data_IF_119260264416
#
_entry.id   IF_119260264416
#
_cell.length_a   1.000
_cell.length_b   1.000
_cell.length_c   1.000
_cell.angle_alpha   90.00
_cell.angle_beta   90.00
_cell.angle_gamma   90.00
#
_symmetry.space_group_name_H-M   'P 1'
#
loop_
_entity.id
_entity.type
_entity.pdbx_description
1 polymer ?
#
# COMPACT_ATOMS: atom_id res chain seq x y z
N UNK A 1 -53.78 7.75 10.85
CA UNK A 1 -53.59 6.62 11.95
C UNK A 1 -52.31 6.49 11.30
N UNK A 2 -51.68 7.14 10.59
CA UNK A 2 -50.04 6.96 9.83
C UNK A 2 -49.57 7.42 9.67
N UNK A 3 -49.07 8.51 11.40
CA UNK A 3 -48.13 9.57 11.68
C UNK A 3 -47.27 9.31 12.58
N UNK A 4 -47.28 7.37 13.31
CA UNK A 4 -46.89 7.67 14.70
C UNK A 4 -46.13 6.69 14.43
N UNK A 5 -45.29 5.81 13.42
CA UNK A 5 -44.40 4.38 13.32
C UNK A 5 -43.20 5.18 12.66
N UNK A 6 -42.77 6.42 12.29
CA UNK A 6 -41.73 7.24 11.61
C UNK A 6 -40.99 7.51 12.83
N UNK A 7 -41.77 7.82 13.71
CA UNK A 7 -40.92 8.79 15.20
C UNK A 7 -39.85 7.83 15.48
N UNK A 8 -40.65 6.21 15.96
CA UNK A 8 -39.60 5.38 17.16
C UNK A 8 -39.02 4.65 16.23
N UNK A 9 -39.22 4.51 15.23
CA UNK A 9 -37.92 4.39 14.08
C UNK A 9 -36.33 4.86 14.28
N UNK A 10 -36.14 5.94 14.25
CA UNK A 10 -35.48 7.62 14.20
C UNK A 10 -35.10 6.98 15.58
N UNK A 11 -36.00 6.86 16.60
CA UNK A 11 -34.91 7.21 18.29
C UNK A 11 -34.39 5.81 18.43
N UNK A 12 -34.13 4.96 17.74
CA UNK A 12 -33.17 3.75 17.26
C UNK A 12 -32.07 3.44 17.43
N UNK A 13 -32.11 4.66 16.25
CA UNK A 13 -30.44 5.18 15.58
C UNK A 13 -29.57 6.13 16.57
N UNK A 14 -29.58 6.54 17.47
CA UNK A 14 -29.00 7.46 18.33
C UNK A 14 -28.44 7.11 19.55
N UNK A 15 -28.34 5.30 19.75
CA UNK A 15 -27.61 4.97 20.89
C UNK A 15 -26.84 3.93 19.93
N UNK A 16 -25.85 3.99 19.28
CA UNK A 16 -25.01 3.14 19.20
C UNK A 16 -23.63 4.02 19.28
N UNK A 17 -23.02 4.48 20.43
CA UNK A 17 -21.45 5.18 20.50
C UNK A 17 -20.95 3.89 20.77
N UNK A 18 -20.75 2.77 19.39
CA UNK A 18 -19.62 1.79 19.30
C UNK A 18 -18.40 2.68 18.67
N UNK A 19 -17.35 3.14 19.60
CA UNK A 19 -15.94 2.88 19.65
C UNK A 19 -15.87 2.18 17.95
N UNK A 20 -15.75 2.63 16.67
CA UNK A 20 -15.71 1.50 15.74
C UNK A 20 -14.49 2.04 15.54
N UNK A 21 -13.44 1.06 15.75
CA UNK A 21 -11.87 1.57 15.53
C UNK A 21 -12.02 0.14 14.10
N UNK A 22 -11.31 0.89 13.25
CA UNK A 22 -10.91 0.87 12.10
C UNK A 22 -9.48 -0.03 11.88
N UNK A 23 -9.07 -0.80 12.10
CA UNK A 23 -7.44 -0.99 11.63
C UNK A 23 -7.29 -1.43 9.85
N UNK A 24 -7.04 -0.51 9.23
CA UNK A 24 -6.52 -0.81 8.08
C UNK A 24 -5.28 -1.04 7.65
N UNK A 25 -4.97 -1.54 6.63
CA UNK A 25 -3.54 -2.30 6.71
C UNK A 25 -2.99 -2.20 5.18
N UNK A 26 -2.17 -1.37 4.86
CA UNK A 26 -1.49 -1.07 3.29
C UNK A 26 -0.23 -2.47 3.78
N UNK A 27 0.05 -2.59 3.05
CA UNK A 27 1.00 -3.71 2.64
C UNK A 27 2.30 -2.99 2.26
N UNK A 28 3.04 -2.22 3.41
CA UNK A 28 4.43 -1.17 2.88
C UNK A 28 4.42 -0.48 3.93
N UNK A 29 5.74 -0.87 4.50
CA UNK A 29 6.74 0.01 5.44
C UNK A 29 7.48 -0.35 5.94
N UNK A 30 8.72 -0.21 6.46
CA UNK A 30 9.67 -0.11 6.99
C UNK A 30 9.75 0.14 8.48
N UNK A 31 10.45 -0.75 9.34
CA UNK A 31 10.71 -0.53 10.48
C UNK A 31 11.16 0.88 11.15
N UNK A 32 11.02 1.39 12.21
CA UNK A 32 11.18 2.02 13.01
C UNK A 32 11.32 1.37 14.73
N UNK A 33 12.56 1.47 14.83
CA UNK A 33 13.28 0.81 16.28
C UNK A 33 12.30 0.74 17.06
N UNK A 34 11.52 -0.22 17.37
CA UNK A 34 10.31 -0.61 18.70
C UNK A 34 11.10 -2.38 18.54
N UNK A 35 11.78 -2.40 20.29
CA UNK A 35 12.42 -3.62 20.50
C UNK A 35 11.41 -4.56 21.35
N UNK A 36 11.12 -5.56 20.22
CA UNK A 36 10.34 -6.40 20.56
C UNK A 36 9.31 -7.66 19.77
N UNK A 37 9.39 -6.94 18.07
CA UNK A 37 8.81 -7.38 17.10
C UNK A 37 10.11 -8.80 16.38
N UNK A 38 9.17 -9.67 15.88
CA UNK A 38 10.68 -10.11 15.21
C UNK A 38 9.95 -9.95 13.64
N UNK A 39 10.90 -8.29 13.29
CA UNK A 39 11.13 -7.86 12.47
C UNK A 39 11.84 -8.49 11.59
N UNK A 40 11.54 -8.68 10.26
CA UNK A 40 12.41 -9.45 8.73
C UNK A 40 14.06 -9.19 8.93
N UNK A 41 14.30 -10.34 9.67
CA UNK A 41 15.63 -10.21 9.64
C UNK A 41 16.46 -10.17 8.70
N UNK A 42 16.98 -8.74 8.00
CA UNK A 42 17.89 -8.99 6.81
C UNK A 42 18.81 -9.39 7.55
N UNK A 43 19.49 -10.38 6.39
CA UNK A 43 21.25 -10.57 6.35
C UNK A 43 21.84 -9.11 6.69
N UNK A 44 23.27 -9.42 6.77
CA UNK A 44 23.97 -8.29 6.92
C UNK A 44 24.19 -8.06 5.25
N UNK A 45 24.54 -8.98 4.73
CA UNK A 45 24.35 -8.29 3.04
C UNK A 45 23.22 -8.27 2.68
N UNK A 46 22.06 -8.51 2.94
CA UNK A 46 20.78 -7.70 2.52
C UNK A 46 20.84 -6.34 2.95
N UNK A 47 21.05 -6.12 4.45
CA UNK A 47 21.00 -4.95 5.09
C UNK A 47 21.55 -3.71 4.41
N UNK A 48 22.72 -3.90 3.77
CA UNK A 48 24.26 -3.09 3.04
C UNK A 48 23.11 -2.77 1.54
N UNK A 49 22.38 -3.40 0.65
CA UNK A 49 21.61 -3.08 -0.31
C UNK A 49 20.38 -2.79 0.28
N UNK A 50 19.53 -2.17 1.10
CA UNK A 50 18.55 -1.54 1.05
C UNK A 50 18.10 -0.29 0.90
N UNK A 51 17.45 -0.58 0.04
CA UNK A 51 16.94 1.51 -0.55
C UNK A 51 15.75 1.96 0.59
N UNK A 52 16.17 3.22 0.96
CA UNK A 52 15.23 3.67 1.78
C UNK A 52 14.39 5.11 0.80
N UNK A 53 13.42 5.94 1.30
CA UNK A 53 12.90 6.69 0.58
C UNK A 53 13.88 8.05 0.65
N UNK A 54 14.97 8.07 1.16
CA UNK A 54 16.27 8.88 1.52
C UNK A 54 17.31 8.65 0.42
N UNK A 55 17.31 7.64 -0.19
CA UNK A 55 18.03 7.28 -1.50
C UNK A 55 17.03 7.73 -2.88
N UNK A 56 16.06 8.04 -2.68
CA UNK A 56 15.23 8.19 -3.71
C UNK A 56 15.43 9.61 -4.20
N UNK A 57 15.02 9.75 -5.47
CA UNK A 57 14.64 11.06 -6.15
C UNK A 57 13.58 10.66 -7.54
N UNK A 58 12.02 11.08 -7.00
CA UNK A 58 11.36 11.22 -8.46
C UNK A 58 10.99 12.11 -8.97
N UNK A 59 11.22 12.41 -10.36
CA UNK A 59 10.38 13.84 -11.11
C UNK A 59 9.71 13.39 -12.04
N UNK A 60 8.48 14.49 -11.94
CA UNK A 60 7.76 13.88 -12.85
C UNK A 60 8.30 14.72 -14.23
N UNK A 61 8.24 14.25 -15.84
CA UNK A 61 8.61 14.93 -17.03
C UNK A 61 7.23 14.82 -17.87
N UNK A 62 6.25 16.15 -17.93
CA UNK A 62 5.65 16.14 -18.67
C UNK A 62 5.35 16.34 -20.36
N UNK A 63 6.94 16.14 -20.53
CA UNK A 63 6.95 16.09 -21.65
C UNK A 63 7.07 14.88 -22.49
N UNK A 64 7.75 13.89 -21.90
CA UNK A 64 8.21 12.78 -22.10
C UNK A 64 6.99 11.64 -21.57
N UNK A 65 5.89 12.20 -20.71
CA UNK A 65 5.17 11.37 -20.04
C UNK A 65 4.96 10.87 -19.24
N UNK A 66 5.69 10.90 -18.26
CA UNK A 66 6.17 9.90 -17.04
C UNK A 66 6.92 10.56 -16.07
N UNK A 67 7.48 9.66 -15.39
CA UNK A 67 8.66 9.87 -14.10
C UNK A 67 10.17 9.50 -13.91
N UNK A 68 11.46 10.15 -14.14
CA UNK A 68 12.27 9.92 -13.61
C UNK A 68 12.96 10.01 -12.50
N UNK A 69 13.40 8.16 -11.98
CA UNK A 69 13.23 7.49 -10.69
C UNK A 69 14.91 7.66 -10.51
N UNK A 70 15.12 8.40 -9.41
CA UNK A 70 16.82 8.49 -9.31
C UNK A 70 17.29 7.53 -7.75
N UNK A 71 17.91 6.33 -8.09
CA UNK A 71 17.88 5.51 -6.73
C UNK A 71 19.66 6.06 -6.49
N UNK A 72 19.88 6.53 -5.41
CA UNK A 72 21.23 6.79 -5.27
C UNK A 72 22.21 5.79 -5.41
N UNK A 73 23.47 5.19 -5.79
CA UNK A 73 24.22 4.07 -5.59
C UNK A 73 25.10 4.44 -4.49
N UNK A 74 24.42 2.82 -3.29
CA UNK A 74 25.15 2.42 -2.52
C UNK A 74 26.38 1.69 -2.90
N UNK A 75 27.46 1.21 -1.96
CA UNK A 75 28.61 0.65 -2.54
C UNK A 75 28.23 -1.07 -2.70
N UNK A 76 27.48 -1.57 -2.49
CA UNK A 76 26.64 -2.72 -2.37
C UNK A 76 25.72 -2.82 -3.14
N UNK A 77 24.92 -1.72 -3.69
CA UNK A 77 24.00 -2.38 -4.95
C UNK A 77 24.79 -2.02 -6.35
N UNK A 78 24.35 -2.88 -6.82
CA UNK A 78 24.68 -3.27 -8.65
C UNK A 78 24.10 -3.20 -9.85
N UNK A 79 22.33 -3.45 -9.21
CA UNK A 79 21.46 -2.69 -10.05
C UNK A 79 19.90 -2.51 -9.67
N UNK A 80 18.98 -2.10 -10.04
CA UNK A 80 17.83 -2.19 -9.67
C UNK A 80 16.80 -2.48 -10.73
N UNK A 81 15.54 -2.88 -9.86
CA UNK A 81 14.32 -3.48 -11.12
C UNK A 81 13.27 -2.83 -10.16
N UNK A 82 12.54 -2.37 -11.06
CA UNK A 82 11.11 -2.11 -10.69
C UNK A 82 10.12 -2.98 -10.86
N UNK A 83 9.60 -3.72 -9.83
CA UNK A 83 8.49 -4.79 -9.62
C UNK A 83 7.10 -4.45 -9.32
N UNK A 84 5.77 -5.54 -9.69
CA UNK A 84 4.68 -5.20 -9.55
C UNK A 84 4.45 -5.58 -7.92
N UNK A 85 5.31 -6.86 -8.06
CA UNK A 85 5.13 -7.28 -6.14
C UNK A 85 6.42 -7.38 -4.89
N UNK A 86 6.41 -7.77 -4.06
CA UNK A 86 7.74 -7.77 -3.51
C UNK A 86 7.95 -9.23 -3.50
N UNK A 87 7.29 -10.29 -3.82
CA UNK A 87 7.86 -11.20 -4.04
C UNK A 87 7.72 -11.72 -5.30
N UNK A 88 9.13 -12.26 -5.38
CA UNK A 88 9.32 -13.38 -6.72
C UNK A 88 9.74 -14.77 -6.24
N UNK A 89 8.42 -15.64 -5.84
CA UNK A 89 8.52 -16.79 -5.24
C UNK A 89 9.43 -17.65 -5.49
N UNK A 90 10.31 -18.04 -6.72
CA UNK A 90 11.24 -18.65 -7.20
C UNK A 90 12.26 -17.96 -7.85
N UNK A 91 12.65 -16.48 -8.25
CA UNK A 91 13.25 -15.84 -8.86
C UNK A 91 13.63 -16.38 -10.28
N UNK A 92 12.26 -17.31 -10.94
CA UNK A 92 12.12 -17.88 -12.47
C UNK A 92 11.44 -17.20 -13.12
N UNK A 93 11.22 -16.27 -12.63
CA UNK A 93 9.88 -15.31 -13.43
C UNK A 93 9.28 -14.23 -13.64
N UNK A 94 9.65 -13.01 -14.76
CA UNK A 94 10.17 -11.83 -15.13
C UNK A 94 8.69 -11.76 -15.03
N UNK A 95 7.23 -12.30 -14.84
CA UNK A 95 6.32 -11.82 -15.26
C UNK A 95 5.66 -10.52 -13.65
N UNK A 96 6.43 -10.87 -12.53
CA UNK A 96 6.48 -9.59 -11.55
C UNK A 96 7.22 -8.62 -11.86
N UNK A 97 7.91 -8.09 -12.91
CA UNK A 97 8.82 -6.68 -13.17
C UNK A 97 7.81 -5.99 -13.89
N UNK A 98 7.67 -4.74 -13.84
CA UNK A 98 6.97 -3.45 -14.17
C UNK A 98 7.74 -3.44 -15.66
N UNK A 99 7.18 -3.06 -17.09
CA UNK A 99 7.38 -3.10 -18.50
C UNK A 99 7.29 -1.31 -18.70
N UNK A 100 7.82 -1.30 -19.76
CA UNK A 100 7.57 -0.44 -20.41
C UNK A 100 6.59 -0.74 -21.68
N UNK A 101 5.92 -0.01 -22.32
CA UNK A 101 4.87 -0.82 -23.58
C UNK A 101 6.26 -0.36 -24.88
N UNK A 102 7.11 0.49 -24.90
CA UNK A 102 7.67 1.03 -25.78
C UNK A 102 8.89 1.46 -25.49
N UNK A 103 9.85 1.33 -26.40
CA UNK A 103 11.20 2.19 -25.80
C UNK A 103 11.66 3.27 -25.48
N UNK A 104 12.19 3.40 -24.40
CA UNK A 104 12.10 4.86 -24.42
C UNK A 104 14.12 4.42 -23.90
N UNK A 105 14.82 5.57 -24.61
CA UNK A 105 16.68 5.83 -25.00
C UNK A 105 17.28 5.96 -23.35
N UNK A 106 16.55 6.45 -22.11
CA UNK A 106 17.02 6.48 -21.31
C UNK A 106 16.85 5.30 -20.56
N UNK A 107 15.98 4.33 -20.67
CA UNK A 107 15.74 3.07 -19.62
C UNK A 107 17.11 2.05 -20.49
N UNK A 108 17.05 2.64 -22.16
CA UNK A 108 18.51 2.19 -22.94
C UNK A 108 17.44 0.63 -23.50
N UNK A 109 18.64 -0.20 -23.66
CA UNK A 109 18.23 -2.09 -23.87
C UNK A 109 18.82 -2.92 -23.11
N UNK A 110 18.58 -1.94 -21.32
CA UNK A 110 19.03 -2.94 -20.32
C UNK A 110 18.49 -4.06 -19.96
N UNK A 111 19.20 -5.16 -20.08
CA UNK A 111 18.73 -6.79 -20.20
C UNK A 111 18.61 -7.10 -18.74
N UNK A 112 18.18 -7.96 -18.27
CA UNK A 112 18.05 -9.01 -17.21
C UNK A 112 18.71 -10.15 -17.28
N UNK A 113 19.11 -10.94 -16.10
CA UNK A 113 19.60 -12.00 -16.41
C UNK A 113 18.71 -12.73 -15.21
N UNK A 114 18.42 -13.82 -15.20
CA UNK A 114 18.10 -15.14 -14.81
C UNK A 114 19.04 -16.25 -14.58
N UNK A 115 18.91 -16.56 -13.67
CA UNK A 115 19.65 -17.98 -13.79
C UNK A 115 21.40 -17.52 -14.47
N UNK A 116 21.87 -16.95 -14.50
CA UNK A 116 23.99 -16.33 -14.77
C UNK A 116 23.17 -16.35 -16.23
N UNK A 117 22.20 -16.09 -17.23
CA UNK A 117 21.69 -16.01 -18.73
C UNK A 117 21.20 -14.64 -19.00
N UNK A 118 21.08 -14.36 -19.81
CA UNK A 118 20.46 -12.73 -20.43
C UNK A 118 19.47 -13.49 -20.76
N UNK A 119 17.89 -12.63 -20.59
CA UNK A 119 17.40 -12.60 -20.99
C UNK A 119 16.73 -12.28 -22.25
N UNK A 120 15.82 -13.07 -23.53
CA UNK A 120 15.86 -13.00 -24.43
C UNK A 120 14.40 -12.83 -24.89
N UNK A 121 13.80 -12.93 -24.37
CA UNK A 121 12.15 -13.05 -24.64
C UNK A 121 11.65 -11.84 -24.73
N UNK A 122 10.42 -11.47 -25.15
CA UNK A 122 9.80 -10.14 -25.85
C UNK A 122 9.23 -9.76 -24.26
N UNK A 123 8.85 -10.50 -23.38
CA UNK A 123 8.81 -9.98 -22.23
C UNK A 123 9.81 -9.45 -21.08
N UNK A 124 11.24 -9.66 -21.44
CA UNK A 124 12.35 -9.14 -20.78
C UNK A 124 12.22 -7.69 -21.21
N UNK A 125 11.84 -7.66 -22.84
CA UNK A 125 12.32 -6.30 -23.27
C UNK A 125 11.29 -4.76 -22.56
N UNK A 126 12.16 -3.91 -22.75
CA UNK A 126 12.08 -3.04 -22.08
C UNK A 126 11.14 -2.86 -20.34
N UNK A 127 11.91 -3.82 -19.84
CA UNK A 127 11.86 -3.90 -18.54
C UNK A 127 12.46 -2.87 -17.77
N UNK A 128 12.11 -2.24 -16.57
CA UNK A 128 12.38 -1.14 -15.71
C UNK A 128 13.54 -1.20 -15.09
N UNK A 129 14.67 -1.61 -15.18
CA UNK A 129 15.80 -1.49 -14.92
C UNK A 129 17.38 -1.16 -15.64
N UNK A 130 17.90 -0.87 -14.38
CA UNK A 130 19.37 0.00 -14.39
C UNK A 130 20.32 -0.90 -13.74
N UNK A 131 21.74 -0.72 -14.34
CA UNK A 131 23.14 -1.30 -13.57
C UNK A 131 23.87 -0.31 -14.11
N UNK A 132 23.90 0.80 -15.06
CA UNK A 132 24.92 1.29 -14.73
C UNK A 132 24.28 3.60 -14.59
N UNK A 133 24.67 3.33 -13.06
CA UNK A 133 24.75 4.64 -12.12
C UNK A 133 25.10 5.53 -12.92
N UNK A 134 25.05 6.67 -12.98
CA UNK A 134 25.04 7.53 -13.58
C UNK A 134 25.13 9.01 -12.38
N UNK A 135 25.94 10.17 -12.75
CA UNK A 135 26.10 11.33 -12.39
C UNK A 135 25.05 12.27 -12.33
N UNK A 136 23.81 12.41 -11.16
CA UNK A 136 22.77 13.57 -11.57
C UNK A 136 22.83 14.79 -10.16
N UNK A 137 21.76 15.46 -10.41
CA UNK A 137 22.06 16.71 -9.82
C UNK A 137 21.37 16.58 -8.73
N UNK A 138 20.75 15.02 -7.92
CA UNK A 138 20.44 14.73 -7.09
C UNK A 138 21.82 14.03 -5.78
N UNK A 139 22.58 13.03 -6.74
CA UNK A 139 23.30 12.44 -6.52
C UNK A 139 24.47 12.74 -7.06
N UNK A 140 25.67 11.87 -5.86
CA UNK A 140 26.78 11.90 -6.72
C UNK A 140 27.12 10.82 -7.98
N UNK A 141 26.38 9.60 -7.52
CA UNK A 141 25.90 8.68 -8.31
C UNK A 141 24.53 7.98 -8.13
N UNK A 142 23.45 7.76 -9.37
CA UNK A 142 22.41 6.88 -8.96
C UNK A 142 22.09 6.12 -10.56
N UNK A 143 21.36 5.07 -9.84
CA UNK A 143 20.71 4.46 -11.22
C UNK A 143 19.06 5.52 -11.53
N UNK A 144 19.03 5.33 -12.58
CA UNK A 144 18.38 5.98 -13.57
C UNK A 144 17.60 5.30 -14.66
N UNK A 145 16.00 5.50 -14.07
CA UNK A 145 14.73 5.07 -14.60
C UNK A 145 13.90 5.88 -14.77
N UNK A 146 13.49 5.72 -16.33
CA UNK A 146 12.49 6.47 -17.24
C UNK A 146 10.56 5.54 -16.73
N UNK A 147 10.06 6.15 -15.52
CA UNK A 147 8.39 5.48 -15.31
C UNK A 147 7.57 6.11 -16.73
N UNK A 148 6.68 5.47 -17.48
CA UNK A 148 5.94 6.01 -18.57
C UNK A 148 4.42 6.37 -17.16
N UNK A 149 3.57 6.89 -17.51
CA UNK A 149 2.47 7.28 -16.89
C UNK A 149 1.64 6.16 -17.07
N UNK A 150 1.95 5.20 -18.21
CA UNK A 150 1.37 3.89 -18.13
C UNK A 150 2.39 2.76 -18.03
N UNK A 151 2.04 1.96 -17.35
CA UNK A 151 3.33 0.13 -17.11
C UNK A 151 2.25 -0.58 -17.61
N UNK A 152 2.98 -1.47 -17.67
CA UNK A 152 2.72 -3.33 -18.02
C UNK A 152 3.05 -3.74 -16.66
N UNK A 153 1.93 -5.21 -16.42
CA UNK A 153 2.70 -6.02 -15.36
C UNK A 153 2.52 -7.29 -15.96
N UNK A 154 2.75 -8.31 -15.64
CA UNK A 154 2.56 -9.65 -15.64
C UNK A 154 2.71 -10.53 -16.84
N UNK A 155 1.85 -11.61 -16.88
CA UNK A 155 1.54 -12.38 -18.42
C UNK A 155 -0.08 -12.74 -17.97
N UNK A 156 -0.42 -13.38 -19.75
CA UNK A 156 -1.90 -13.74 -20.03
C UNK A 156 -2.01 -14.71 -19.09
N UNK A 157 -1.22 -15.83 -18.20
CA UNK A 157 -1.42 -16.75 -17.37
C UNK A 157 -1.52 -16.37 -16.30
N UNK A 158 -0.95 -15.40 -16.17
CA UNK A 158 -1.02 -14.56 -14.39
C UNK A 158 -1.56 -13.48 -15.02
N UNK A 159 -1.89 -12.60 -13.28
CA UNK A 159 -2.22 -11.39 -13.39
C UNK A 159 -1.50 -10.07 -13.86
N UNK A 160 -2.14 -9.79 -15.15
CA UNK A 160 -1.71 -8.84 -15.74
C UNK A 160 -2.63 -7.91 -16.24
N UNK A 161 -2.14 -6.95 -16.91
CA UNK A 161 -2.85 -5.23 -17.06
C UNK A 161 -1.80 -4.66 -17.28
N UNK A 162 -2.90 -3.46 -17.22
CA UNK A 162 -1.88 -1.77 -17.24
C UNK A 162 -2.23 -1.06 -16.06
N UNK A 163 -0.67 -0.26 -15.60
CA UNK A 163 -1.24 0.60 -14.54
C UNK A 163 -1.25 1.75 -14.50
N UNK A 164 -2.25 2.84 -14.59
CA UNK A 164 -1.74 4.68 -14.63
C UNK A 164 -1.38 4.73 -13.35
N UNK A 165 -0.30 5.23 -13.52
CA UNK A 165 0.44 6.04 -12.42
C UNK A 165 -0.06 7.13 -11.76
N UNK A 166 -0.08 7.13 -10.55
CA UNK A 166 -1.18 7.99 -9.75
C UNK A 166 -1.02 8.26 -8.72
N UNK A 167 -0.95 8.86 -7.63
CA UNK A 167 -1.49 8.57 -6.23
C UNK A 167 -1.72 6.89 -5.49
N UNK A 168 -0.90 6.61 -4.69
CA UNK A 168 -1.07 5.32 -4.21
C UNK A 168 -0.80 4.16 -5.25
N UNK A 169 -0.08 4.41 -6.34
CA UNK A 169 0.49 3.24 -7.12
C UNK A 169 1.82 2.60 -6.63
N UNK A 170 1.15 1.44 -6.09
CA UNK A 170 2.46 0.49 -5.79
C UNK A 170 3.16 0.45 -6.44
N UNK A 171 4.65 0.36 -6.37
CA UNK A 171 5.58 0.09 -6.62
C UNK A 171 7.21 -0.33 -5.63
N UNK A 172 7.72 -1.58 -6.09
CA UNK A 172 8.48 -2.19 -5.94
C UNK A 172 10.16 -1.97 -6.34
N UNK A 173 10.64 -1.61 -5.70
CA UNK A 173 12.46 -1.23 -6.11
C UNK A 173 12.87 -2.31 -6.00
N UNK A 174 13.34 -3.66 -6.29
CA UNK A 174 14.15 -4.51 -6.15
C UNK A 174 15.43 -3.75 -6.57
N UNK A 175 16.16 -3.97 -5.12
CA UNK A 175 17.90 -4.13 -5.38
C UNK A 175 18.59 -4.89 -5.07
N UNK A 176 19.85 -5.34 -5.89
CA UNK A 176 20.65 -6.90 -6.02
C UNK A 176 21.62 -6.56 -5.60
N UNK A 177 23.02 -7.02 -5.32
CA UNK A 177 24.30 -7.10 -5.04
C UNK A 177 24.74 -7.16 -6.50
N UNK A 178 24.34 -7.83 -7.62
CA UNK A 178 24.90 -8.49 -8.95
C UNK A 178 23.95 -7.29 -9.75
N UNK A 179 24.57 -6.74 -11.13
CA UNK A 179 24.32 -6.10 -12.09
C UNK A 179 23.45 -7.16 -13.03
N UNK A 180 22.38 -6.15 -13.79
CA UNK A 180 21.53 -7.01 -14.74
C UNK A 180 20.27 -7.52 -13.95
N UNK A 181 20.32 -6.86 -12.48
CA UNK A 181 19.01 -8.01 -11.96
C UNK A 181 19.20 -9.29 -12.10
N UNK A 182 20.41 -9.87 -11.76
CA UNK A 182 20.52 -10.93 -11.49
C UNK A 182 20.12 -11.59 -10.20
N UNK A 183 19.44 -12.79 -10.06
CA UNK A 183 18.82 -13.41 -9.12
C UNK A 183 19.83 -14.30 -8.46
N UNK A 184 21.22 -14.66 -9.00
CA UNK A 184 22.27 -15.25 -8.39
C UNK A 184 22.78 -14.58 -7.37
N UNK A 185 22.73 -13.43 -7.14
CA UNK A 185 23.10 -12.69 -5.81
C UNK A 185 22.17 -12.46 -4.87
N UNK A 186 22.72 -11.77 -3.90
CA UNK A 186 21.47 -11.43 -2.64
C UNK A 186 20.89 -10.36 -3.16
N UNK A 187 19.67 -9.85 -2.95
CA UNK A 187 18.46 -8.83 -3.12
C UNK A 187 17.59 -8.30 -2.08
N UNK A 188 17.18 -7.56 -2.45
CA UNK A 188 16.09 -6.61 -1.27
C UNK A 188 14.69 -6.44 -1.89
N UNK A 189 13.71 -6.50 -1.32
CA UNK A 189 12.41 -5.75 -2.17
C UNK A 189 12.57 -4.82 -1.13
N UNK A 190 12.34 -3.33 -2.12
CA UNK A 190 12.03 -2.16 -1.01
C UNK A 190 10.59 -1.33 -1.95
N UNK A 191 9.69 -1.72 -0.86
CA UNK A 191 8.08 -1.44 -1.17
C UNK A 191 7.64 0.02 -1.04
N UNK A 192 7.03 0.98 -2.39
CA UNK A 192 6.82 2.24 -2.23
C UNK A 192 5.33 2.35 -2.47
N UNK A 193 5.26 3.72 -2.08
CA UNK A 193 3.40 4.59 -2.99
C UNK A 193 3.93 5.66 -3.69
N UNK A 194 3.62 6.07 -4.49
CA UNK A 194 3.61 7.32 -4.95
C UNK A 194 2.55 8.14 -4.38
N UNK A 195 3.51 9.53 -4.04
CA UNK A 195 2.38 10.45 -3.15
C UNK A 195 2.79 11.86 -4.28
N UNK A 196 1.76 12.65 -4.35
CA UNK A 196 1.70 13.74 -4.48
C UNK A 196 1.38 15.01 -3.41
N UNK A 197 2.14 15.31 -3.42
CA UNK A 197 2.68 16.87 -2.04
C UNK A 197 2.36 18.24 -2.39
N UNK A 198 2.24 18.67 -2.32
CA UNK A 198 2.03 20.57 -2.29
C UNK A 198 3.41 20.96 -1.46
N UNK A 199 4.47 21.54 -2.25
CA UNK A 199 5.00 22.50 -1.78
C UNK A 199 5.04 23.62 -2.10
N UNK A 200 5.48 24.51 -1.39
CA UNK A 200 5.88 26.41 -1.27
C UNK A 200 7.30 26.41 -1.51
N UNK A 201 7.07 26.59 -2.97
CA UNK A 201 8.45 27.16 -3.14
C UNK A 201 9.17 28.43 -2.64
N UNK A 202 10.56 28.50 -2.30
CA UNK A 202 10.76 30.15 -2.14
C UNK A 202 11.04 31.19 -2.93
N UNK A 203 10.17 32.37 -3.01
CA UNK A 203 10.58 33.09 -4.03
C UNK A 203 11.96 33.53 -4.50
N UNK A 204 12.04 33.06 -5.46
CA UNK A 204 13.29 33.36 -6.55
C UNK A 204 13.09 35.36 -6.43
N UNK A 205 13.94 35.67 -5.32
CA UNK A 205 14.49 37.27 -5.24
C UNK A 205 15.06 37.85 -6.83
N UNK A 206 14.24 38.37 -7.48
CA UNK A 206 14.84 38.75 -9.07
C UNK A 206 15.40 39.95 -8.13
N UNK A 207 16.89 39.84 -8.28
CA UNK A 207 18.08 40.94 -8.05
C UNK A 207 17.34 41.62 -9.15
N UNK A 208 16.92 42.87 -9.06
CA UNK A 208 16.61 43.78 -10.07
C UNK A 208 17.50 45.09 -9.85
N UNK A 209 18.47 44.91 -10.92
CA UNK A 209 19.52 46.27 -10.90
C UNK A 209 19.06 47.49 -11.35
N UNK A 210 18.88 48.36 -9.53
CA UNK A 210 18.56 49.32 -10.19
C UNK A 210 19.79 50.36 -10.12
N UNK A 211 19.11 51.29 -11.42
CA UNK A 211 19.97 52.38 -12.42
C UNK A 211 19.14 53.47 -10.94
N UNK A 212 21.14 54.05 -10.29
CA UNK A 212 20.43 55.25 -9.51
C UNK A 212 20.38 56.24 -10.86
N UNK A 213 18.65 57.13 -9.80
CA UNK A 213 18.85 59.08 -10.38
C UNK A 213 17.36 58.79 -9.00
N UNK A 214 17.94 59.70 -8.11
CA UNK A 214 17.19 60.64 -7.77
C UNK A 214 15.73 60.66 -7.01
N UNK A 215 15.15 61.51 -5.57
CA UNK A 215 14.81 61.14 -4.86
C UNK A 215 13.16 62.20 -5.59
N UNK A 216 12.14 62.19 -4.55
CA UNK A 216 11.64 61.66 -3.58
C UNK A 216 10.15 62.14 -3.83
N UNK A 217 9.00 61.50 -3.77
CA UNK A 217 7.72 61.21 -3.08
C UNK A 217 7.24 59.97 -2.46
N UNK A 218 6.78 59.84 -1.56
CA UNK A 218 5.89 58.92 -0.88
C UNK A 218 4.79 58.56 -1.30
N UNK A 219 5.03 57.35 -2.00
CA UNK A 219 3.90 56.40 -2.57
C UNK A 219 3.85 55.36 -1.39
N UNK A 220 2.70 55.39 -0.82
CA UNK A 220 1.87 54.16 0.02
C UNK A 220 2.18 52.81 -1.09
N UNK A 221 3.13 51.82 -0.77
CA UNK A 221 2.75 50.70 -1.58
C UNK A 221 2.01 49.98 -0.70
N UNK A 222 0.65 49.73 -1.25
CA UNK A 222 -0.46 48.51 -1.12
C UNK A 222 0.11 47.81 -1.63
N UNK A 223 1.17 47.00 -0.90
CA UNK A 223 1.71 45.47 -1.00
C UNK A 223 0.56 44.55 -1.30
N UNK A 224 0.83 44.68 -2.64
CA UNK A 224 -0.06 43.36 -3.31
C UNK A 224 0.27 42.29 -3.26
N UNK A 225 -0.04 40.78 -1.97
CA UNK A 225 0.40 39.24 -1.94
C UNK A 225 0.27 39.04 -3.25
N UNK A 226 0.95 38.68 -4.24
CA UNK A 226 0.92 37.81 -5.06
C UNK A 226 0.50 36.19 -4.71
N UNK A 227 -0.99 35.84 -5.05
CA UNK A 227 -1.10 34.53 -4.77
C UNK A 227 -0.15 33.63 -4.82
N UNK A 228 0.22 32.57 -3.64
CA UNK A 228 1.30 31.90 -3.32
C UNK A 228 1.18 30.70 -4.58
N UNK A 229 1.89 30.81 -4.70
CA UNK A 229 1.97 29.52 -6.53
C UNK A 229 2.20 27.72 -5.17
N UNK A 230 1.28 27.11 -4.95
CA UNK A 230 1.69 25.89 -4.58
C UNK A 230 1.83 24.81 -5.80
N UNK A 231 3.13 24.61 -6.00
CA UNK A 231 3.43 23.33 -6.98
C UNK A 231 3.68 22.02 -6.24
N UNK A 232 2.98 21.27 -6.93
CA UNK A 232 2.54 19.55 -6.39
C UNK A 232 4.04 19.07 -6.96
N UNK A 233 4.70 18.00 -5.62
CA UNK A 233 5.67 17.61 -5.81
C UNK A 233 5.52 16.11 -5.91
N UNK A 234 6.34 15.18 -6.53
CA UNK A 234 5.54 13.38 -6.56
C UNK A 234 6.92 13.38 -5.60
N UNK A 235 6.16 12.32 -4.90
CA UNK A 235 7.42 11.71 -3.56
C UNK A 235 7.11 10.05 -3.91
N UNK A 236 7.61 8.81 -3.42
CA UNK A 236 7.97 7.99 -3.26
C UNK A 236 7.44 7.46 -1.65
N UNK A 237 6.15 7.43 -0.78
CA UNK A 237 6.78 6.88 0.94
C UNK A 237 6.32 5.41 0.63
N UNK A 238 7.18 5.11 1.95
CA UNK A 238 7.23 3.89 2.32
C UNK A 238 6.38 3.54 3.46
N UNK A 239 5.44 4.09 3.38
CA UNK A 239 3.99 3.93 4.45
C UNK A 239 2.81 3.73 3.79
N UNK A 240 1.91 3.56 4.66
CA UNK A 240 0.43 3.09 4.06
C UNK A 240 -0.06 3.66 3.01
N UNK A 241 -0.93 3.31 1.93
CA UNK A 241 -2.04 3.85 0.70
C UNK A 241 -2.52 4.95 1.30
N UNK A 242 -1.82 5.68 0.67
CA UNK A 242 -2.32 7.37 0.69
C UNK A 242 -3.92 7.80 0.76
N UNK A 243 -3.94 7.08 -0.31
CA UNK A 243 -5.63 7.28 -1.25
C UNK A 243 -6.09 6.24 0.18
N UNK A 244 -6.05 5.09 0.49
CA UNK A 244 -7.39 4.33 1.39
C UNK A 244 -7.09 5.37 2.81
N UNK A 245 -6.04 5.83 3.39
CA UNK A 245 -6.05 6.51 4.68
C UNK A 245 -6.46 7.83 4.57
N UNK A 246 -6.81 8.52 2.78
CA UNK A 246 -7.84 9.57 2.71
C UNK A 246 -9.31 9.39 2.79
N UNK A 247 -9.35 8.31 2.24
CA UNK A 247 -10.74 8.05 2.18
C UNK A 247 -11.51 6.94 3.57
N UNK A 248 -10.66 6.77 3.71
CA UNK A 248 -11.25 6.04 4.93
C UNK A 248 -11.04 6.98 6.50
N UNK A 249 -10.34 8.18 6.14
CA UNK A 249 -10.82 8.68 7.44
C UNK A 249 -11.55 10.26 6.87
N UNK A 250 -12.08 9.59 6.28
CA UNK A 250 -13.63 10.74 5.74
C UNK A 250 -14.89 10.01 6.68
N UNK A 251 -14.49 8.82 6.71
CA UNK A 251 -15.45 7.56 7.50
C UNK A 251 -15.41 7.78 9.05
N UNK A 252 -14.45 7.59 9.04
CA UNK A 252 -14.05 7.48 11.08
C UNK A 252 -12.86 8.79 11.09
N UNK A 253 -12.52 8.93 12.41
CA UNK A 253 -11.47 9.88 12.48
C UNK A 253 -10.64 8.96 13.60
N UNK A 254 -12.09 7.47 14.23
CA UNK A 254 -11.15 6.75 15.57
C UNK A 254 -10.42 5.35 14.75
N UNK A 255 -10.09 5.98 13.57
CA UNK A 255 -9.27 4.82 13.13
C UNK A 255 -7.39 4.79 13.61
N UNK A 256 -7.29 3.12 13.26
CA UNK A 256 -5.66 3.16 13.75
C UNK A 256 -5.30 2.11 12.46
N UNK A 257 -4.13 3.39 12.15
CA UNK A 257 -3.43 2.53 10.59
C UNK A 257 -1.87 1.96 10.70
N UNK A 258 -1.74 0.77 10.39
CA UNK A 258 -0.68 -0.26 10.49
C UNK A 258 0.31 0.63 9.09
N UNK A 259 1.54 0.65 9.71
CA UNK A 259 2.59 1.04 8.63
C UNK A 259 2.85 -0.10 7.72
N UNK A 260 2.40 -1.20 7.37
CA UNK A 260 2.52 -2.55 6.51
C UNK A 260 2.86 -3.87 7.26
N UNK A 261 2.86 -4.99 6.33
CA UNK A 261 3.11 -6.15 6.77
C UNK A 261 4.25 -6.67 7.67
N UNK A 262 5.25 -6.02 7.99
CA UNK A 262 6.32 -6.05 8.79
C UNK A 262 5.66 -5.64 10.52
N UNK A 263 5.11 -4.63 10.57
CA UNK A 263 4.37 -4.12 11.67
C UNK A 263 2.88 -4.89 12.00
N UNK A 264 2.42 -5.66 10.89
CA UNK A 264 0.61 -5.97 11.48
C UNK A 264 0.04 -6.42 12.26
N UNK A 265 0.71 -7.37 12.80
CA UNK A 265 0.83 -8.54 13.93
C UNK A 265 0.94 -7.59 15.41
N UNK A 266 1.95 -6.92 15.24
CA UNK A 266 1.92 -6.06 16.55
C UNK A 266 1.49 -4.97 16.77
N UNK A 267 0.60 -4.27 15.72
CA UNK A 267 -0.09 -3.39 15.62
C UNK A 267 -1.87 -3.79 16.03
N UNK A 268 -1.87 -5.62 15.32
CA UNK A 268 -3.15 -5.81 16.44
C UNK A 268 -2.73 -6.11 17.23
N UNK A 269 -2.09 -6.77 17.81
CA UNK A 269 -1.52 -6.98 19.28
C UNK A 269 -1.66 -6.26 20.44
N UNK A 270 -1.07 -4.82 19.79
CA UNK A 270 -1.18 -3.69 20.66
C UNK A 270 -2.66 -3.49 21.32
N UNK A 271 -3.22 -3.11 20.05
CA UNK A 271 -5.23 -2.69 19.64
C UNK A 271 -6.07 -3.97 20.77
N UNK A 272 -5.28 -4.93 20.48
CA UNK A 272 -6.29 -5.74 21.32
C UNK A 272 -5.77 -6.30 22.78
N UNK A 273 -4.38 -5.73 23.02
CA UNK A 273 -4.15 -5.67 24.28
C UNK A 273 -4.86 -4.91 25.41
N UNK A 274 -5.27 -3.35 24.59
CA UNK A 274 -5.62 -2.72 25.32
C UNK A 274 -7.12 -3.25 25.67
N UNK A 275 -7.79 -4.31 25.44
CA UNK A 275 -9.29 -4.79 25.75
C UNK A 275 -9.30 -6.34 26.04
N UNK A 276 -7.66 -6.82 26.99
CA UNK A 276 -7.23 -8.05 27.11
C UNK A 276 -8.26 -8.58 28.54
N UNK A 277 -8.67 -7.67 29.23
CA UNK A 277 -9.92 -7.40 30.18
C UNK A 277 -11.06 -7.67 30.11
N UNK A 278 -11.60 -7.09 28.96
CA UNK A 278 -13.01 -6.98 28.75
C UNK A 278 -13.44 -8.17 27.60
N UNK A 279 -14.67 -7.70 27.69
CA UNK A 279 -15.83 -8.66 26.89
C UNK A 279 -15.41 -8.31 25.45
N UNK A 280 -14.86 -9.14 24.54
CA UNK A 280 -14.18 -8.30 23.46
C UNK A 280 -14.95 -9.28 22.45
N UNK A 281 -15.27 -8.60 21.18
CA UNK A 281 -15.61 -9.65 19.99
C UNK A 281 -14.51 -8.62 18.77
N UNK A 282 -14.13 -9.57 17.86
CA UNK A 282 -13.37 -8.97 16.75
C UNK A 282 -13.91 -9.51 15.40
N UNK A 283 -13.87 -8.66 14.83
CA UNK A 283 -13.81 -9.26 13.53
C UNK A 283 -13.27 -8.59 11.78
N UNK A 284 -12.20 -9.67 11.89
CA UNK A 284 -11.12 -9.47 10.99
C UNK A 284 -11.90 -9.62 9.59
N UNK A 285 -11.83 -8.86 8.76
CA UNK A 285 -11.99 -8.40 6.98
C UNK A 285 -10.78 -8.79 6.39
N UNK A 286 -10.55 -9.26 5.45
CA UNK A 286 -9.63 -10.06 4.83
C UNK A 286 -10.00 -9.67 3.15
N UNK A 287 -8.34 -9.32 2.41
CA UNK A 287 -8.84 -9.46 1.15
C UNK A 287 -8.25 -10.27 0.75
N UNK A 288 -9.28 -10.80 0.02
CA UNK A 288 -8.56 -12.26 -0.97
C UNK A 288 -8.88 -11.69 -2.38
N UNK A 289 -8.51 -10.88 -3.19
CA UNK A 289 -8.56 -10.47 -4.34
C UNK A 289 -7.01 -10.65 -4.86
N UNK A 290 -6.76 -11.07 -5.93
CA UNK A 290 -5.31 -11.67 -6.73
C UNK A 290 -4.27 -10.93 -5.92
N UNK A 291 -4.30 -9.92 -5.78
CA UNK A 291 -3.03 -9.02 -5.38
C UNK A 291 -2.38 -9.82 -4.44
N UNK A 292 -3.23 -10.14 -3.30
CA UNK A 292 -3.35 -10.56 -1.78
C UNK A 292 -2.92 -11.96 -2.05
N UNK A 293 -2.68 -12.36 -3.49
CA UNK A 293 -2.70 -13.84 -3.29
C UNK A 293 -0.92 -14.27 -2.83
N UNK A 294 0.36 -13.58 -2.89
CA UNK A 294 1.29 -13.84 -2.22
C UNK A 294 1.59 -13.49 -0.88
N UNK A 295 0.41 -12.11 -0.23
CA UNK A 295 0.43 -12.16 1.56
C UNK A 295 -0.24 -13.49 2.20
N UNK A 296 -1.42 -13.82 1.40
CA UNK A 296 -1.89 -14.81 2.33
C UNK A 296 -1.46 -15.88 2.81
N UNK A 297 -0.47 -16.34 2.20
CA UNK A 297 0.63 -17.45 2.68
C UNK A 297 1.57 -16.99 4.17
N UNK A 298 1.89 -15.58 3.87
CA UNK A 298 2.20 -15.08 5.42
C UNK A 298 1.11 -15.30 6.25
N UNK A 299 0.20 -14.54 6.24
CA UNK A 299 -0.83 -14.06 6.93
C UNK A 299 -1.22 -15.10 7.42
N UNK A 300 -1.77 -16.65 6.85
CA UNK A 300 -1.40 -17.54 7.82
C UNK A 300 -1.04 -18.05 8.54
N UNK A 301 0.41 -17.57 8.41
CA UNK A 301 1.32 -18.12 9.27
C UNK A 301 1.79 -17.79 10.52
N UNK A 302 1.15 -16.17 10.27
CA UNK A 302 1.37 -15.06 11.18
C UNK A 302 -0.13 -15.43 11.80
N UNK A 303 -1.39 -15.10 12.03
CA UNK A 303 -2.63 -15.61 12.02
C UNK A 303 -2.52 -16.17 13.39
N UNK A 304 -2.25 -16.97 13.16
CA UNK A 304 -2.42 -19.02 14.13
C UNK A 304 -1.95 -18.21 15.50
N UNK A 305 -0.55 -17.99 15.61
CA UNK A 305 -0.12 -17.54 16.97
C UNK A 305 -0.63 -15.96 17.47
N UNK A 306 -0.77 -15.43 16.76
CA UNK A 306 -1.94 -14.07 17.13
C UNK A 306 -3.11 -14.71 17.75
N UNK A 307 -3.93 -15.69 17.49
CA UNK A 307 -5.06 -16.48 18.04
C UNK A 307 -4.95 -17.24 18.65
N UNK A 308 -3.78 -17.90 18.88
CA UNK A 308 -3.57 -18.63 19.94
C UNK A 308 -3.35 -17.73 21.72
N UNK A 309 -2.46 -16.07 21.09
CA UNK A 309 -2.20 -15.80 22.29
C UNK A 309 -3.66 -14.91 22.51
N UNK A 310 -4.40 -14.27 21.79
CA UNK A 310 -5.24 -13.62 21.99
C UNK A 310 -6.57 -14.83 23.01
N UNK A 311 -6.86 -15.88 22.53
CA UNK A 311 -7.36 -16.91 23.06
C UNK A 311 -7.42 -17.48 24.49
N UNK A 312 -5.85 -17.48 24.69
CA UNK A 312 -5.11 -17.97 25.81
C UNK A 312 -5.45 -16.34 26.97
N UNK A 313 -5.01 -15.38 26.30
CA UNK A 313 -4.47 -14.04 27.31
C UNK A 313 -6.60 -13.79 27.50
N UNK A 314 -7.36 -13.26 26.63
CA UNK A 314 -8.63 -13.23 26.98
C UNK A 314 -9.61 -14.25 26.92
N UNK A 315 -10.47 -14.91 27.40
CA UNK A 315 -10.99 -16.40 27.70
C UNK A 315 -12.92 -15.61 27.46
N UNK A 316 -12.95 -14.26 27.17
CA UNK A 316 -13.90 -13.67 26.90
C UNK A 316 -14.48 -13.45 25.48
N UNK A 317 -13.02 -13.50 24.70
CA UNK A 317 -12.49 -12.84 23.38
C UNK A 317 -13.35 -14.12 22.45
N UNK A 318 -14.47 -13.41 21.56
CA UNK A 318 -14.97 -13.94 20.42
C UNK A 318 -14.17 -13.71 18.82
N UNK A 319 -13.90 -14.31 17.71
CA UNK A 319 -13.18 -14.05 16.59
C UNK A 319 -14.37 -14.12 15.24
N UNK A 320 -14.78 -13.04 14.51
CA UNK A 320 -15.30 -13.26 12.95
C UNK A 320 -14.29 -13.12 12.63
N UNK A 321 -14.40 -14.03 11.26
CA UNK A 321 -13.83 -13.83 9.89
C UNK A 321 -15.21 -13.41 8.82
N UNK A 322 -14.56 -12.32 8.15
CA UNK A 322 -15.34 -12.08 6.88
C UNK A 322 -14.11 -12.15 5.99
N UNK A 323 -14.53 -12.62 4.47
CA UNK A 323 -13.58 -12.41 3.59
C UNK A 323 -14.14 -11.41 2.61
N UNK A 324 -13.83 -10.61 2.12
CA UNK A 324 -13.72 -10.06 0.80
C UNK A 324 -13.00 -9.93 -0.31
N UNK A 325 -13.99 -9.90 -1.61
CA UNK A 325 -13.00 -9.39 -3.12
C UNK A 325 -13.73 -8.24 -3.88
N UNK A 326 -13.20 -8.09 -4.90
CA UNK A 326 -14.14 -7.28 -5.69
C UNK A 326 -15.81 -7.71 -6.26
N UNK A 327 -16.70 -7.13 -6.87
CA UNK A 327 -18.04 -7.50 -7.37
C UNK A 327 -17.78 -8.11 -8.24
N UNK A 328 -18.19 -9.69 -8.57
CA UNK A 328 -18.32 -10.61 -9.66
C UNK A 328 -17.27 -11.89 -9.49
N UNK A 329 -16.46 -11.28 -8.45
CA UNK A 329 -15.22 -12.84 -8.15
C UNK A 329 -15.73 -13.89 -6.99
N UNK A 330 -16.90 -14.24 -7.07
CA UNK A 330 -18.09 -15.50 -6.73
C UNK A 330 -17.95 -15.33 -5.29
N UNK A 331 -17.77 -13.95 -4.38
CA UNK A 331 -18.67 -14.36 -3.36
C UNK A 331 -19.76 -13.22 -3.32
N UNK A 332 -20.67 -13.69 -3.01
CA UNK A 332 -22.17 -13.31 -2.76
C UNK A 332 -22.71 -13.67 -1.66
N UNK A 333 -23.17 -12.43 -0.68
CA UNK A 333 -23.76 -12.84 0.31
C UNK A 333 -24.67 -11.35 0.53
N UNK A 334 -25.73 -11.62 0.39
CA UNK A 334 -26.95 -10.92 0.76
C UNK A 334 -26.62 -9.79 -0.57
N UNK A 335 -26.02 -10.04 -1.64
CA UNK A 335 -25.68 -9.38 -3.02
C UNK A 335 -24.22 -8.60 -2.55
N UNK A 336 -23.75 -8.75 -1.87
CA UNK A 336 -22.47 -8.30 -1.49
C UNK A 336 -20.97 -9.09 -1.91
N UNK A 337 -20.25 -8.46 -2.00
CA UNK A 337 -18.88 -9.50 -2.50
C UNK A 337 -18.05 -10.38 -1.41
N UNK A 338 -18.64 -10.41 -0.15
CA UNK A 338 -18.50 -11.09 0.87
C UNK A 338 -18.46 -12.47 1.36
N UNK A 339 -18.21 -13.56 1.85
CA UNK A 339 -18.42 -14.13 2.70
C UNK A 339 -17.59 -13.83 4.13
N UNK A 340 -18.56 -14.12 5.00
CA UNK A 340 -18.72 -14.24 6.47
C UNK A 340 -18.85 -15.64 7.38
N UNK A 341 -18.00 -15.81 8.34
CA UNK A 341 -18.05 -16.59 8.90
C UNK A 341 -17.74 -16.42 10.59
N UNK A 342 -19.37 -16.65 11.43
CA UNK A 342 -20.20 -16.09 12.70
C UNK A 342 -18.23 -15.90 13.74
N UNK A 343 -18.78 -15.48 14.86
CA UNK A 343 -18.43 -15.38 15.71
C UNK A 343 -17.80 -16.97 16.67
N UNK A 344 -16.44 -17.32 16.82
CA UNK A 344 -16.04 -17.99 17.83
C UNK A 344 -15.44 -18.14 18.29
N UNK A 345 -14.87 -18.86 19.44
CA UNK A 345 -14.21 -18.65 20.77
C UNK A 345 -12.59 -20.02 20.92
N UNK A 346 -12.58 -20.04 19.25
CA UNK A 346 -10.98 -21.41 19.38
C UNK A 346 -10.77 -20.50 17.71
N UNK A 347 -9.21 -20.59 18.44
CA UNK A 347 -8.70 -20.47 16.87
C UNK A 347 -8.57 -21.27 15.87
N UNK A 348 -8.70 -22.62 15.89
CA UNK A 348 -9.02 -23.83 15.20
C UNK A 348 -10.03 -23.84 13.55
N UNK A 349 -11.29 -23.15 14.04
CA UNK A 349 -12.07 -23.00 13.30
C UNK A 349 -11.85 -21.40 12.10
N UNK A 350 -11.24 -20.48 12.71
CA UNK A 350 -10.72 -19.39 12.58
C UNK A 350 -9.63 -19.95 10.72
N UNK A 351 -8.30 -20.38 11.24
CA UNK A 351 -7.67 -21.03 10.90
C UNK A 351 -8.14 -21.66 9.77
N UNK A 352 -9.21 -23.21 10.17
CA UNK A 352 -9.35 -23.49 8.82
C UNK A 352 -9.69 -23.01 7.79
N UNK A 353 -11.19 -21.95 8.23
CA UNK A 353 -11.53 -21.19 7.33
C UNK A 353 -10.44 -20.42 6.32
N UNK A 354 -9.58 -19.68 7.10
CA UNK A 354 -8.62 -19.08 6.29
C UNK A 354 -7.90 -19.87 5.30
N UNK A 355 -7.42 -20.71 5.70
CA UNK A 355 -6.76 -22.03 4.97
C UNK A 355 -7.09 -22.90 3.94
N UNK A 356 -8.32 -22.86 3.99
CA UNK A 356 -9.72 -22.52 2.68
C UNK A 356 -9.25 -21.62 1.88
N UNK A 357 -9.29 -20.59 1.96
CA UNK A 357 -9.40 -19.32 0.91
C UNK A 357 -8.11 -19.87 -0.26
N UNK A 358 -8.35 -19.95 -1.70
CA UNK A 358 -8.00 -19.60 -3.06
C UNK A 358 -7.98 -18.90 -3.09
N UNK A 359 -6.80 -17.98 -3.72
CA UNK A 359 -6.15 -16.92 -4.49
C UNK A 359 -5.94 -17.49 -5.84
N UNK A 360 -6.36 -17.07 -7.07
CA UNK A 360 -5.89 -17.81 -8.33
C UNK A 360 -4.68 -16.76 -9.62
N UNK A 361 -4.67 -14.98 -8.22
CA UNK A 361 -4.18 -14.13 -8.60
C UNK A 361 -5.09 -13.18 -10.09
N UNK A 362 -5.93 -13.62 -10.22
CA UNK A 362 -7.42 -12.93 -11.40
C UNK A 362 -8.36 -12.24 -10.98
N UNK A 363 -8.44 -12.36 -9.46
CA UNK A 363 -9.67 -12.00 -8.74
C UNK A 363 -9.10 -9.91 -8.59
N UNK A 364 -10.01 -9.84 -8.46
CA UNK A 364 -10.31 -8.16 -8.62
C UNK A 364 -10.40 -7.83 -10.41
N UNK A 365 -10.70 -6.83 -10.32
CA UNK A 365 -10.73 -6.18 -12.13
C UNK A 365 -10.26 -4.99 -11.84
N UNK A 366 -9.78 -4.32 -11.03
CA UNK A 366 -9.20 -3.04 -11.15
C UNK A 366 -8.58 -2.97 -9.73
N UNK A 367 -7.88 -1.35 -9.27
CA UNK A 367 -7.26 -1.42 -8.02
C UNK A 367 -7.84 -1.34 -6.92
N UNK A 368 -9.34 -0.49 -6.92
CA UNK A 368 -10.17 0.30 -5.52
C UNK A 368 -10.51 -1.66 -5.63
N UNK A 369 -10.87 -1.78 -4.19
CA UNK A 369 -11.86 -3.00 -3.62
C UNK A 369 -12.92 -2.87 -2.93
N UNK A 370 -13.32 -3.61 -2.91
CA UNK A 370 -15.00 -3.31 -1.59
C UNK A 370 -15.07 -3.34 -0.68
N UNK A 371 -13.98 -2.63 -0.47
CA UNK A 371 -13.54 -2.14 1.17
C UNK A 371 -14.82 -1.75 2.27
N UNK A 372 -16.12 -0.93 1.57
CA UNK A 372 -16.78 0.02 2.19
C UNK A 372 -17.75 -1.27 2.20
N UNK A 373 -18.28 -2.32 1.45
CA UNK A 373 -18.91 -3.14 1.40
C UNK A 373 -18.39 -4.63 3.03
N UNK A 374 -17.05 -4.61 2.91
CA UNK A 374 -16.61 -5.26 3.88
C UNK A 374 -16.83 -4.77 5.41
N UNK A 375 -16.68 -3.37 5.45
CA UNK A 375 -17.08 -2.49 6.74
C UNK A 375 -18.24 -2.50 7.00
N UNK A 376 -19.40 -2.54 5.72
CA UNK A 376 -20.70 -2.72 6.27
C UNK A 376 -21.09 -3.79 6.93
N UNK A 377 -20.74 -4.91 6.13
CA UNK A 377 -20.94 -6.52 6.10
C UNK A 377 -20.05 -6.71 7.83
N UNK A 378 -19.41 -6.13 7.90
CA UNK A 378 -18.67 -6.46 9.12
C UNK A 378 -19.77 -5.64 10.42
N UNK A 379 -20.03 -4.87 10.15
CA UNK A 379 -20.90 -4.14 10.97
C UNK A 379 -22.57 -4.91 10.96
N UNK A 380 -22.72 -5.26 9.97
CA UNK A 380 -23.98 -5.59 9.83
C UNK A 380 -24.74 -7.41 9.84
N UNK A 381 -23.83 -7.95 9.48
CA UNK A 381 -23.97 -9.34 9.46
C UNK A 381 -23.37 -10.22 10.17
N UNK A 382 -23.28 -9.79 11.71
CA UNK A 382 -22.42 -10.71 12.75
C UNK A 382 -23.02 -10.18 13.94
N UNK A 383 -23.17 -11.34 14.57
CA UNK A 383 -24.20 -11.45 15.91
C UNK A 383 -22.94 -10.52 17.14
N UNK A 384 -23.09 -9.24 17.06
CA UNK A 384 -22.04 -8.63 18.15
C UNK A 384 -23.23 -8.65 19.56
N UNK A 385 -21.78 -8.99 20.88
CA UNK A 385 -22.67 -8.70 22.23
C UNK A 385 -22.56 -7.60 22.11
N UNK A 386 -23.82 -6.86 23.46
CA UNK A 386 -24.63 -5.68 23.47
C UNK A 386 -23.14 -5.12 24.24
N UNK A 387 -22.30 -6.26 24.94
CA UNK A 387 -21.70 -5.30 26.27
C UNK A 387 -20.42 -5.78 26.26
N UNK A 388 -20.04 -6.16 24.54
CA UNK A 388 -19.13 -6.59 23.94
C UNK A 388 -17.96 -5.20 23.64
N UNK A 389 -16.79 -4.95 24.05
CA UNK A 389 -15.71 -4.33 23.08
C UNK A 389 -15.53 -4.68 21.64
N UNK A 390 -15.64 -3.83 20.73
CA UNK A 390 -16.05 -4.42 19.10
C UNK A 390 -15.25 -3.76 18.41
N UNK A 391 -14.18 -4.34 17.49
CA UNK A 391 -13.34 -4.29 17.09
C UNK A 391 -13.33 -5.05 15.49
N UNK A 392 -13.45 -3.85 14.57
CA UNK A 392 -13.14 -4.46 12.95
C UNK A 392 -11.98 -4.28 12.25
N UNK A 393 -11.01 -5.37 12.15
CA UNK A 393 -9.78 -5.19 11.83
C UNK A 393 -9.73 -5.32 9.91
N UNK A 394 -9.25 -4.44 9.39
CA UNK A 394 -9.49 -4.58 7.82
C UNK A 394 -8.03 -4.43 7.07
N UNK A 395 -7.89 -6.12 6.66
CA UNK A 395 -6.68 -6.31 6.28
C UNK A 395 -7.09 -6.62 4.91
N UNK A 396 -5.93 -5.40 3.70
CA UNK A 396 -5.89 -5.45 2.02
C UNK A 396 -5.20 -4.58 1.72
N UNK A 397 -4.83 -4.54 0.43
CA UNK A 397 -3.74 -3.48 -0.30
C UNK A 397 -4.11 -2.61 -0.78
N UNK A 398 -5.43 -2.61 -1.16
CA UNK A 398 -6.06 -1.17 -1.89
C UNK A 398 -7.23 -0.30 -0.96
N UNK A 399 -7.14 0.51 -1.82
CA UNK A 399 -7.78 1.53 -1.49
C UNK A 399 -9.79 1.28 -1.61
N UNK A 400 -10.60 1.51 -0.87
CA UNK A 400 -12.06 1.53 -1.16
C UNK A 400 -12.53 2.01 -2.82
N UNK A 401 -13.14 1.29 -3.22
CA UNK A 401 -14.04 2.37 -4.33
C UNK A 401 -14.58 3.56 -4.13
N UNK A 402 -14.57 4.73 -4.98
CA UNK A 402 -15.23 5.92 -4.73
C UNK A 402 -16.30 5.99 -3.68
N UNK A 403 -16.83 5.45 -4.18
CA UNK A 403 -18.91 4.92 -3.75
C UNK A 403 -18.74 3.56 -3.39
N UNK A 404 -19.21 3.44 -2.70
CA UNK A 404 -19.96 1.87 -2.16
C UNK A 404 -21.43 1.39 -3.00
N UNK A 405 -20.85 0.63 -3.82
CA UNK A 405 -22.04 0.32 -5.30
C UNK A 405 -23.66 -0.79 -4.70
N UNK A 406 -23.15 -0.72 -3.29
CA UNK A 406 -24.67 -1.48 -3.12
C UNK A 406 -24.75 -0.52 -1.39
N UNK A 407 -24.33 -0.47 -0.92
CA UNK A 407 -24.39 -0.08 0.67
C UNK A 407 -24.70 1.50 0.93
N UNK A 408 -24.41 2.38 0.38
CA UNK A 408 -24.91 3.64 0.24
C UNK A 408 -25.93 4.73 0.55
#
# INVERSE_FOLDING_TARGET
VHQNTDKKLMKRVKILNCLFMCLVFALHGQSTDYSGSQSIVYTKEQQAIRVTAKDIKIVKDAKLGGYHLYVKKTPKVNSILLTETTKDPTGKNDSYAYRAKEYNKINGDEKRILNGKFLVSESAKYSLVDSTPEKTPYFEQAFHIFIPETIVYGYEWSRNGEVQIDKGTFINIRSFEKPYADYEGSYVDNPFMFDFVKIKKPKKIQKTKTKKEEKPKEEILTKIEEPEVLEEETILIDDYNPVAYEKLNEVSKDLIFSKGPETLIEDIKSVLEEDKDAVLDVVFAIDTTGSMKNDMEKLRTDFEPLLKDLFKDNNNARVGLLLYRDYGDGYNYKELPVKPYGFVNNFSAITKNLNAVRIYGKEGGDVPEAVYEAMYASSQFFAWRFEAKKRVVIIGDAEPHPYPRKTG
#
